data_IF_818748605734
#
_entry.id   IF_818748605734
#
_cell.length_a   1.000
_cell.length_b   1.000
_cell.length_c   1.000
_cell.angle_alpha   90.00
_cell.angle_beta   90.00
_cell.angle_gamma   90.00
#
_symmetry.space_group_name_H-M   'P 1'
#
loop_
_entity.id
_entity.type
_entity.pdbx_description
1 polymer ?
#
# COMPACT_ATOMS: atom_id res chain seq x y z
N UNK A 1 -0.08 -2.88 -0.86
CA UNK A 1 -0.84 -1.93 -1.67
C UNK A 1 0.02 -1.08 -2.38
N UNK A 2 -0.55 -0.58 -4.00
CA UNK A 2 0.07 -0.38 -4.68
C UNK A 2 0.68 1.39 -3.99
N UNK A 3 1.39 1.70 -4.62
CA UNK A 3 1.94 3.42 -4.33
C UNK A 3 1.50 3.77 -6.11
N UNK A 4 0.17 3.52 -6.33
CA UNK A 4 0.04 4.36 -7.06
C UNK A 4 -0.87 5.25 -6.91
N UNK A 5 -0.67 6.74 -7.19
CA UNK A 5 -1.30 7.72 -6.89
C UNK A 5 -2.84 7.02 -7.25
N UNK A 6 -3.69 7.40 -5.83
CA UNK A 6 -5.28 7.40 -5.88
C UNK A 6 -5.61 8.38 -7.21
N UNK A 7 -6.71 8.23 -8.42
CA UNK A 7 -7.59 9.46 -8.73
C UNK A 7 -7.91 10.14 -8.17
N UNK A 8 -8.54 11.86 -8.75
CA UNK A 8 -9.20 12.55 -7.94
C UNK A 8 -10.40 12.29 -8.31
N UNK A 9 -11.69 12.52 -6.98
CA UNK A 9 -13.00 12.41 -7.49
C UNK A 9 -13.38 13.95 -7.36
N UNK A 10 -14.29 14.11 -7.92
CA UNK A 10 -15.09 15.27 -8.42
C UNK A 10 -16.14 15.57 -6.41
N UNK A 11 -15.96 16.68 -6.15
CA UNK A 11 -16.92 16.72 -4.66
C UNK A 11 -17.37 18.33 -5.23
N UNK A 12 -18.98 18.09 -4.88
CA UNK A 12 -19.78 19.26 -4.63
C UNK A 12 -19.86 19.69 -3.43
N UNK A 13 -19.86 21.15 -3.33
CA UNK A 13 -20.12 21.58 -1.96
C UNK A 13 -21.51 21.06 -0.99
N UNK A 14 -22.25 20.36 -1.42
CA UNK A 14 -23.32 19.98 -0.62
C UNK A 14 -22.74 18.17 0.26
N UNK A 15 -21.64 18.15 -0.88
CA UNK A 15 -21.11 16.77 -0.28
C UNK A 15 -20.04 17.03 1.25
N UNK A 16 -19.88 17.85 1.55
CA UNK A 16 -19.47 18.44 2.59
C UNK A 16 -20.01 18.56 4.04
N UNK A 17 -21.21 19.65 3.21
CA UNK A 17 -22.95 19.69 4.80
C UNK A 17 -22.64 18.53 4.80
N UNK A 18 -23.32 17.11 3.89
CA UNK A 18 -23.64 16.14 4.36
C UNK A 18 -22.39 15.37 5.55
N UNK A 19 -21.24 15.44 5.27
CA UNK A 19 -20.51 15.34 6.15
C UNK A 19 -19.89 15.12 7.54
N UNK A 20 -20.45 16.80 7.74
CA UNK A 20 -20.41 17.69 9.08
C UNK A 20 -21.71 17.70 9.98
N UNK A 21 -22.36 17.56 9.02
CA UNK A 21 -24.00 16.65 9.64
C UNK A 21 -23.64 15.71 10.38
N UNK A 22 -23.11 14.04 9.53
CA UNK A 22 -23.06 13.44 9.83
C UNK A 22 -21.96 12.54 10.87
N UNK A 23 -21.36 13.41 10.69
CA UNK A 23 -19.47 13.19 11.29
C UNK A 23 -20.31 12.45 12.92
N UNK A 24 -20.71 12.83 13.75
CA UNK A 24 -21.26 13.00 14.65
C UNK A 24 -21.57 11.39 14.50
N UNK A 25 -22.05 10.62 13.85
CA UNK A 25 -22.96 9.17 13.43
C UNK A 25 -21.83 8.24 12.88
N UNK A 26 -21.11 8.82 12.16
CA UNK A 26 -19.45 8.29 11.56
C UNK A 26 -18.55 8.07 12.67
N UNK A 27 -18.01 8.70 13.55
CA UNK A 27 -17.10 8.90 14.86
C UNK A 27 -17.82 7.88 15.72
N UNK A 28 -19.13 7.71 15.92
CA UNK A 28 -19.46 6.59 17.00
C UNK A 28 -19.52 4.95 16.47
N UNK A 29 -19.03 5.16 15.07
CA UNK A 29 -18.79 3.54 14.26
C UNK A 29 -18.04 3.18 15.43
N UNK A 30 -17.73 1.98 16.16
CA UNK A 30 -16.53 1.29 16.29
C UNK A 30 -15.95 0.10 15.75
N UNK A 31 -17.17 -0.46 15.17
CA UNK A 31 -16.66 -1.78 13.65
C UNK A 31 -16.75 -0.99 12.42
N UNK A 32 -15.47 -0.85 11.65
CA UNK A 32 -15.79 -0.70 10.44
C UNK A 32 -14.40 -1.34 9.93
N UNK A 33 -14.91 -1.53 8.12
CA UNK A 33 -14.17 -1.99 7.79
C UNK A 33 -13.41 -1.37 6.19
N UNK A 34 -12.43 -1.89 5.64
CA UNK A 34 -11.98 -1.09 4.48
C UNK A 34 -13.25 -1.37 3.51
N UNK A 35 -13.45 -0.41 2.14
CA UNK A 35 -15.12 -0.94 1.66
C UNK A 35 -13.72 -2.36 0.40
N UNK A 36 -14.64 -2.96 -0.08
CA UNK A 36 -14.34 -4.35 -0.69
C UNK A 36 -14.18 -3.51 -2.23
N UNK A 37 -13.73 -2.81 -2.54
CA UNK A 37 -13.66 -2.06 -4.12
C UNK A 37 -13.12 -0.89 -3.60
N UNK A 38 -12.41 -0.36 -4.89
CA UNK A 38 -11.88 0.89 -4.92
C UNK A 38 -12.71 2.43 -5.17
N UNK A 39 -12.43 3.11 -4.34
CA UNK A 39 -12.79 4.59 -3.78
C UNK A 39 -14.03 4.71 -5.09
N UNK A 40 -13.04 4.88 -6.43
CA UNK A 40 -13.63 5.53 -7.69
C UNK A 40 -15.18 4.53 -8.22
N UNK A 41 -15.21 3.37 -7.74
CA UNK A 41 -16.17 2.70 -8.10
C UNK A 41 -17.39 2.57 -6.70
N UNK A 42 -16.68 2.79 -5.55
CA UNK A 42 -17.93 3.16 -4.27
C UNK A 42 -18.69 4.13 -4.80
N UNK A 43 -18.23 5.12 -5.41
CA UNK A 43 -18.47 6.80 -5.86
C UNK A 43 -19.42 6.14 -6.69
N UNK A 44 -19.15 5.44 -7.96
CA UNK A 44 -20.30 5.27 -9.07
C UNK A 44 -21.42 4.50 -8.89
N UNK A 45 -20.88 3.68 -7.54
CA UNK A 45 -22.32 2.70 -6.93
C UNK A 45 -23.11 3.84 -6.27
N UNK A 46 -22.73 4.94 -5.44
CA UNK A 46 -23.42 5.44 -4.74
C UNK A 46 -24.25 6.41 -6.19
N UNK A 47 -23.58 7.14 -6.84
CA UNK A 47 -24.42 8.02 -7.64
C UNK A 47 -25.28 7.30 -8.34
N UNK A 48 -25.20 6.07 -8.61
CA UNK A 48 -25.96 5.35 -9.47
C UNK A 48 -26.73 5.03 -8.36
N UNK A 49 -27.21 4.54 -6.82
CA UNK A 49 -27.85 3.76 -6.65
C UNK A 49 -29.02 5.55 -6.04
N UNK A 50 -28.23 6.28 -6.24
CA UNK A 50 -29.28 7.67 -5.71
C UNK A 50 -30.37 7.86 -6.95
N UNK A 51 -30.11 7.35 -8.42
CA UNK A 51 -30.70 7.49 -9.13
C UNK A 51 -31.53 6.57 -9.03
N UNK A 52 -31.01 5.54 -9.26
CA UNK A 52 -32.51 4.31 -8.88
C UNK A 52 -33.60 4.66 -7.59
N UNK A 53 -33.41 5.30 -6.55
CA UNK A 53 -33.99 5.42 -5.58
C UNK A 53 -34.77 6.86 -6.16
N UNK A 54 -34.81 7.17 -6.38
CA UNK A 54 -35.20 8.97 -7.07
C UNK A 54 -36.12 8.00 -8.61
N UNK A 55 -36.14 6.66 -9.24
CA UNK A 55 -36.79 6.45 -10.52
C UNK A 55 -37.70 5.44 -9.34
N UNK A 56 -37.82 4.52 -8.49
CA UNK A 56 -38.32 3.61 -8.15
C UNK A 56 -38.35 4.08 -6.55
N UNK A 57 -38.55 4.81 -6.10
CA UNK A 57 -38.90 5.53 -4.61
C UNK A 57 -40.37 4.66 -4.17
N UNK A 58 -41.30 5.03 -4.92
CA UNK A 58 -42.42 4.75 -4.14
C UNK A 58 -42.62 2.95 -4.62
N UNK A 59 -42.17 2.27 -5.18
CA UNK A 59 -41.85 0.66 -5.50
C UNK A 59 -41.12 0.22 -4.13
N UNK A 60 -40.04 1.02 -4.01
CA UNK A 60 -39.01 1.16 -2.66
C UNK A 60 -39.79 0.65 -1.43
N UNK A 61 -40.61 1.60 -1.22
CA UNK A 61 -41.42 2.22 -0.31
C UNK A 61 -42.36 1.00 0.32
N UNK A 62 -42.78 0.15 -0.92
CA UNK A 62 -43.96 -0.54 -0.59
C UNK A 62 -43.45 -2.40 -0.17
N UNK A 63 -41.97 -2.38 -0.47
CA UNK A 63 -40.95 -3.75 0.02
C UNK A 63 -40.77 -3.85 1.17
N UNK A 64 -41.34 -3.00 2.16
CA UNK A 64 -41.00 -2.66 4.00
C UNK A 64 -39.51 -2.34 4.41
N UNK A 65 -38.93 -1.91 2.93
CA UNK A 65 -37.58 -0.87 3.99
C UNK A 65 -37.85 0.04 4.84
N UNK A 66 -37.05 0.50 5.70
CA UNK A 66 -37.41 1.36 6.64
C UNK A 66 -36.67 2.72 5.74
N UNK A 67 -37.42 3.29 5.96
CA UNK A 67 -37.91 4.68 5.21
C UNK A 67 -36.64 5.94 5.45
N UNK A 68 -35.73 5.66 6.52
CA UNK A 68 -34.97 6.34 6.88
C UNK A 68 -33.56 6.00 6.09
N UNK A 69 -33.47 4.77 5.22
CA UNK A 69 -32.32 4.64 4.84
C UNK A 69 -32.20 4.90 3.41
N UNK A 70 -33.62 4.93 2.68
CA UNK A 70 -34.16 6.18 1.37
C UNK A 70 -33.85 7.48 2.09
N UNK A 71 -34.51 8.11 2.70
CA UNK A 71 -34.27 9.45 3.14
C UNK A 71 -32.89 9.83 3.56
N UNK A 72 -32.17 9.04 4.27
CA UNK A 72 -30.63 9.59 4.65
C UNK A 72 -29.66 8.89 3.59
N UNK A 73 -30.01 8.31 2.52
CA UNK A 73 -29.13 7.73 1.64
C UNK A 73 -28.67 8.98 0.83
N UNK A 74 -28.96 9.74 0.33
CA UNK A 74 -27.73 10.61 -0.66
C UNK A 74 -27.18 11.77 0.64
N UNK A 75 -27.41 11.99 1.75
CA UNK A 75 -26.44 12.34 2.76
C UNK A 75 -25.91 11.48 3.25
N UNK A 76 -25.58 10.34 3.67
CA UNK A 76 -24.57 9.16 3.93
C UNK A 76 -23.62 8.97 2.29
N UNK A 77 -24.40 8.99 1.29
CA UNK A 77 -23.24 8.77 -0.12
C UNK A 77 -22.35 10.24 0.16
N UNK A 78 -22.77 11.13 -0.05
CA UNK A 78 -22.27 12.24 0.14
C UNK A 78 -21.24 12.51 1.31
N UNK A 79 -21.79 12.18 2.76
CA UNK A 79 -20.53 11.81 4.03
C UNK A 79 -19.40 10.90 3.41
N UNK A 80 -20.05 10.09 3.00
CA UNK A 80 -18.58 8.56 2.32
C UNK A 80 -17.92 9.39 0.99
N UNK A 81 -18.44 10.04 -0.19
CA UNK A 81 -17.83 10.57 -0.88
C UNK A 81 -16.70 11.58 -0.17
N UNK A 82 -17.15 12.53 0.35
CA UNK A 82 -16.51 13.95 0.91
C UNK A 82 -14.77 13.08 2.03
N UNK A 83 -15.76 12.47 2.93
CA UNK A 83 -14.48 11.54 3.46
C UNK A 83 -13.24 10.76 2.90
N UNK A 84 -13.77 10.32 1.57
CA UNK A 84 -13.05 9.46 0.46
C UNK A 84 -11.86 10.56 -0.33
N UNK A 85 -12.32 11.57 -0.47
CA UNK A 85 -11.45 12.82 -0.94
C UNK A 85 -10.76 13.72 -0.04
N UNK A 86 -11.25 13.73 1.48
CA UNK A 86 -10.28 13.77 2.39
C UNK A 86 -8.76 13.31 2.70
N UNK A 87 -9.13 11.57 2.65
CA UNK A 87 -8.43 10.65 2.67
C UNK A 87 -7.41 10.48 1.35
N UNK A 88 -7.46 10.86 0.10
CA UNK A 88 -7.04 10.49 -1.00
C UNK A 88 -5.98 12.12 -1.00
N UNK A 89 -6.45 12.95 -0.40
CA UNK A 89 -5.90 13.98 0.09
C UNK A 89 -4.52 14.53 0.84
N UNK A 90 -4.75 13.73 2.01
CA UNK A 90 -3.82 13.07 3.05
C UNK A 90 -3.10 12.06 2.33
N UNK A 91 -3.15 10.99 1.59
CA UNK A 91 -2.34 10.11 0.81
C UNK A 91 -2.04 10.52 -0.49
N UNK A 92 -1.89 11.55 -1.11
CA UNK A 92 -1.66 11.76 -2.06
C UNK A 92 -0.66 13.27 -2.03
N UNK A 93 -0.71 13.70 -0.53
CA UNK A 93 0.37 14.90 -0.02
C UNK A 93 1.50 14.16 0.31
N UNK A 94 2.51 14.18 -0.53
CA UNK A 94 3.62 14.07 -0.26
C UNK A 94 4.55 13.97 0.73
N UNK A 95 4.53 12.80 1.65
CA UNK A 95 5.21 12.15 3.01
C UNK A 95 6.34 12.66 2.71
N UNK A 96 6.74 14.11 2.48
CA UNK A 96 8.90 14.65 1.88
C UNK A 96 9.40 14.24 3.26
N UNK A 97 9.28 14.76 4.77
CA UNK A 97 9.33 14.38 5.42
C UNK A 97 10.72 13.17 6.07
N UNK A 98 10.43 12.19 5.40
CA UNK A 98 11.55 10.94 5.56
C UNK A 98 12.57 11.42 4.58
N UNK A 99 12.31 11.86 2.97
CA UNK A 99 13.57 12.40 2.25
C UNK A 99 14.77 13.03 2.47
N UNK A 100 13.72 14.45 3.04
CA UNK A 100 14.19 15.70 3.81
C UNK A 100 15.06 15.41 4.74
N UNK A 101 14.72 14.29 5.66
CA UNK A 101 15.68 13.74 6.74
C UNK A 101 17.10 12.94 6.21
N UNK A 102 16.72 11.75 4.61
CA UNK A 102 17.91 11.14 4.57
C UNK A 102 18.81 12.18 3.56
N UNK A 103 18.21 13.26 3.06
CA UNK A 103 18.57 14.08 2.75
C UNK A 103 19.88 15.13 3.21
N UNK A 104 19.33 15.46 4.53
CA UNK A 104 19.73 16.51 5.57
C UNK A 104 21.13 15.65 6.56
N UNK A 105 20.27 14.40 6.69
CA UNK A 105 20.78 13.69 7.83
C UNK A 105 22.97 13.41 7.20
N UNK A 106 23.24 13.25 6.10
CA UNK A 106 24.74 13.23 6.14
C UNK A 106 25.60 14.60 6.16
N UNK A 107 24.83 15.90 6.32
CA UNK A 107 25.62 16.97 6.16
C UNK A 107 25.52 16.80 8.13
N UNK A 108 24.30 16.50 8.92
CA UNK A 108 23.99 16.74 10.15
C UNK A 108 24.77 16.06 10.98
N UNK A 109 25.23 15.13 9.98
CA UNK A 109 26.33 13.88 10.80
C UNK A 109 27.71 14.77 10.89
N UNK A 110 28.45 15.00 10.10
CA UNK A 110 29.50 15.81 9.06
C UNK A 110 29.69 17.14 10.70
N UNK A 111 28.69 18.14 10.64
CA UNK A 111 28.49 19.15 11.54
C UNK A 111 28.33 18.72 13.17
N UNK A 112 28.00 17.28 13.47
CA UNK A 112 28.22 16.57 15.22
C UNK A 112 29.33 16.29 15.29
N UNK A 113 29.91 15.18 14.03
CA UNK A 113 31.67 15.01 14.44
C UNK A 113 32.15 16.11 14.46
N UNK A 114 32.39 16.79 13.58
CA UNK A 114 33.12 17.98 13.67
C UNK A 114 33.02 18.75 15.04
N UNK A 115 32.17 19.23 15.56
CA UNK A 115 32.27 19.99 16.53
C UNK A 115 32.22 19.03 17.63
N UNK A 116 31.85 17.68 18.18
CA UNK A 116 32.46 16.83 19.05
C UNK A 116 33.58 16.73 19.03
N UNK A 117 34.21 16.68 17.92
CA UNK A 117 35.86 16.01 18.11
C UNK A 117 36.33 17.31 18.39
N UNK A 118 36.05 18.84 18.22
CA UNK A 118 36.76 20.24 18.53
C UNK A 118 36.30 20.58 19.89
N UNK A 119 35.07 19.83 20.39
CA UNK A 119 34.75 20.25 22.06
C UNK A 119 35.64 18.58 23.08
N UNK A 120 35.97 17.68 22.44
CA UNK A 120 36.57 16.47 22.81
C UNK A 120 37.92 17.09 22.97
N UNK A 121 38.32 18.10 22.04
CA UNK A 121 40.23 18.41 22.53
C UNK A 121 40.41 19.56 23.14
N UNK A 122 39.01 20.50 23.11
CA UNK A 122 39.68 21.51 24.30
C UNK A 122 39.33 20.75 25.18
N UNK A 123 38.20 20.51 25.59
CA UNK A 123 38.09 19.90 26.93
C UNK A 123 38.60 18.51 27.80
N UNK A 124 39.85 18.42 26.90
CA UNK A 124 40.25 17.05 27.37
C UNK A 124 41.40 17.12 29.20
N UNK A 125 41.16 18.42 29.27
CA UNK A 125 42.30 18.60 30.97
C UNK A 125 41.18 19.05 31.65
N UNK A 126 39.66 18.81 31.23
CA UNK A 126 38.68 19.36 32.13
C UNK A 126 37.62 18.44 32.19
N UNK A 127 37.59 17.76 33.41
CA UNK A 127 36.95 16.69 33.47
C UNK A 127 35.23 16.48 33.70
N UNK A 128 35.25 17.36 34.52
CA UNK A 128 33.94 18.27 34.43
C UNK A 128 33.00 18.09 33.08
N UNK A 129 33.84 19.01 32.31
CA UNK A 129 33.55 19.39 30.67
C UNK A 129 33.51 17.75 29.69
N UNK A 130 34.52 17.37 30.19
CA UNK A 130 34.58 15.85 29.56
C UNK A 130 33.66 14.66 29.87
N UNK A 131 33.01 14.51 31.00
CA UNK A 131 32.27 13.89 31.95
C UNK A 131 30.64 14.63 30.93
N UNK A 132 30.24 15.91 31.35
CA UNK A 132 29.43 16.18 30.77
C UNK A 132 29.07 16.16 29.07
N UNK A 133 30.01 16.28 28.43
CA UNK A 133 30.40 15.71 26.81
C UNK A 133 30.02 14.29 26.66
N UNK A 134 30.48 13.64 27.39
CA UNK A 134 29.68 11.98 27.48
C UNK A 134 28.56 11.87 27.75
N UNK A 135 27.86 12.24 28.35
CA UNK A 135 26.66 12.00 29.23
C UNK A 135 25.89 12.69 27.96
N UNK A 136 26.12 13.60 27.41
CA UNK A 136 25.18 14.31 25.81
C UNK A 136 24.77 13.24 25.11
N UNK A 137 26.58 12.88 24.48
CA UNK A 137 26.43 11.28 23.23
C UNK A 137 25.84 10.12 23.43
N UNK A 138 25.49 9.54 25.19
CA UNK A 138 25.42 8.28 24.96
C UNK A 138 24.52 7.69 24.85
N UNK A 139 23.50 8.59 24.20
CA UNK A 139 22.32 8.09 23.85
C UNK A 139 22.22 7.37 22.31
N UNK A 140 20.98 6.89 21.60
CA UNK A 140 21.32 6.03 19.83
C UNK A 140 19.95 6.48 19.39
N UNK A 141 19.17 6.95 20.18
CA UNK A 141 17.76 7.21 19.54
C UNK A 141 17.82 8.54 18.25
N UNK A 142 16.78 8.54 17.34
CA UNK A 142 16.84 9.86 16.28
C UNK A 142 16.75 11.17 17.57
N UNK A 143 15.88 10.87 18.52
CA UNK A 143 15.74 12.27 19.47
C UNK A 143 16.61 12.42 20.35
N UNK A 144 17.93 11.47 20.54
CA UNK A 144 19.19 11.70 21.17
C UNK A 144 19.83 12.17 20.51
N UNK A 145 19.81 11.88 19.18
CA UNK A 145 20.51 12.60 18.09
C UNK A 145 20.17 14.28 18.21
N UNK A 146 19.18 14.23 17.84
CA UNK A 146 18.52 15.62 18.16
C UNK A 146 18.99 16.50 19.25
N UNK A 147 18.67 16.01 20.50
CA UNK A 147 18.71 16.63 21.56
C UNK A 147 20.85 16.61 21.69
N UNK A 148 21.20 16.31 21.03
CA UNK A 148 22.63 16.14 21.25
C UNK A 148 23.24 17.85 20.05
N UNK A 149 22.50 17.88 19.36
CA UNK A 149 22.62 19.48 18.32
C UNK A 149 22.56 20.48 19.19
N UNK A 150 21.22 20.76 20.29
CA UNK A 150 21.02 21.55 21.28
C UNK A 150 22.01 21.57 22.54
N UNK A 151 22.12 20.57 23.07
CA UNK A 151 23.19 20.44 23.70
C UNK A 151 24.75 20.47 23.21
N UNK A 152 25.16 19.79 22.79
CA UNK A 152 26.44 20.74 22.23
C UNK A 152 26.86 22.24 21.62
N UNK A 153 26.15 22.19 20.57
CA UNK A 153 25.97 24.03 20.45
C UNK A 153 25.77 24.90 21.94
N UNK A 154 25.05 24.67 22.86
CA UNK A 154 25.05 25.53 23.76
C UNK A 154 26.59 25.09 24.98
N UNK A 155 26.62 23.70 25.42
CA UNK A 155 28.07 23.64 25.59
C UNK A 155 29.42 24.07 25.24
N UNK A 156 29.40 24.17 23.70
CA UNK A 156 30.39 25.00 22.73
C UNK A 156 30.51 26.32 23.21
N UNK A 157 28.76 26.78 23.11
CA UNK A 157 29.04 28.35 23.25
C UNK A 157 29.40 29.47 24.76
N UNK A 158 28.73 28.45 25.43
CA UNK A 158 29.37 28.55 27.08
C UNK A 158 30.92 29.01 27.21
N UNK A 159 31.78 27.94 26.33
CA UNK A 159 32.97 27.67 26.13
C UNK A 159 33.66 28.11 25.16
N UNK A 160 33.32 29.01 24.48
CA UNK A 160 33.53 29.44 23.55
C UNK A 160 35.06 29.91 23.23
N UNK A 161 35.62 30.23 24.39
CA UNK A 161 37.29 31.12 24.59
C UNK A 161 38.59 29.73 24.38
N UNK A 162 37.64 28.30 24.87
CA UNK A 162 38.53 27.00 24.88
C UNK A 162 38.44 26.30 23.62
N UNK A 163 37.29 26.98 22.45
CA UNK A 163 37.19 26.32 21.39
C UNK A 163 38.25 27.46 20.50
N UNK A 164 38.28 28.50 20.93
CA UNK A 164 39.29 29.55 20.34
C UNK A 164 41.09 28.71 20.04
N UNK A 165 41.08 28.52 21.79
CA UNK A 165 42.29 28.32 22.11
C UNK A 165 42.82 27.54 21.11
N UNK A 166 42.12 26.26 20.91
CA UNK A 166 42.23 24.80 19.43
C UNK A 166 42.26 25.37 18.15
N UNK A 167 41.85 26.12 17.76
CA UNK A 167 41.31 26.96 16.74
C UNK A 167 40.34 26.04 15.87
N UNK A 168 39.35 26.23 16.46
CA UNK A 168 38.38 25.46 16.46
C UNK A 168 37.09 26.37 15.05
N UNK A 169 36.43 25.71 14.42
CA UNK A 169 35.43 26.49 13.58
C UNK A 169 34.26 26.38 14.25
N UNK A 170 34.26 27.75 14.86
CA UNK A 170 33.00 28.70 15.80
C UNK A 170 31.87 28.48 14.80
N UNK A 171 32.29 28.40 13.40
CA UNK A 171 30.82 28.63 12.29
C UNK A 171 29.32 27.29 13.18
N UNK A 172 30.24 26.17 13.01
CA UNK A 172 29.58 24.80 13.72
C UNK A 172 28.55 24.86 14.56
N UNK A 173 29.18 26.39 15.68
CA UNK A 173 27.61 26.04 16.81
C UNK A 173 26.87 26.57 15.95
N UNK A 174 26.81 28.00 15.38
CA UNK A 174 25.31 28.52 14.79
C UNK A 174 24.77 27.08 14.05
N UNK A 175 25.73 26.87 13.19
CA UNK A 175 25.07 25.57 12.46
C UNK A 175 24.45 24.32 12.75
N UNK A 176 24.86 24.12 14.15
CA UNK A 176 24.27 23.07 14.76
C UNK A 176 23.17 23.31 15.43
N UNK A 177 22.98 24.87 15.75
CA UNK A 177 21.72 24.95 16.25
C UNK A 177 20.25 25.19 15.33
N UNK A 178 21.14 25.61 13.95
CA UNK A 178 20.00 25.85 12.69
C UNK A 178 19.79 24.35 12.57
N UNK A 179 20.16 23.47 12.33
CA UNK A 179 20.16 21.89 11.89
C UNK A 179 18.80 21.24 12.94
N UNK A 180 19.38 21.36 14.59
CA UNK A 180 18.36 21.22 15.68
C UNK A 180 17.08 21.50 14.93
N UNK A 181 16.62 22.96 14.87
CA UNK A 181 15.28 23.93 14.35
C UNK A 181 14.75 22.47 13.17
N UNK A 182 15.28 22.57 12.18
CA UNK A 182 15.43 22.01 10.84
C UNK A 182 14.85 20.49 11.46
N UNK A 183 15.93 19.75 11.98
CA UNK A 183 15.58 18.15 12.14
C UNK A 183 14.50 18.44 12.93
N UNK A 184 14.46 19.21 13.83
CA UNK A 184 13.26 19.36 14.67
C UNK A 184 11.77 18.87 14.36
N UNK A 185 12.01 20.04 13.45
CA UNK A 185 10.45 19.94 12.70
C UNK A 185 10.14 19.07 11.50
N UNK A 186 11.42 17.78 10.63
CA UNK A 186 11.15 16.86 10.04
C UNK A 186 10.91 16.26 10.81
N UNK A 187 11.54 15.67 11.51
CA UNK A 187 10.92 14.53 13.22
C UNK A 187 9.66 14.66 13.47
N UNK A 188 8.95 15.60 13.89
CA UNK A 188 7.33 16.30 13.64
C UNK A 188 7.04 15.73 12.85
N UNK A 189 7.15 16.15 11.82
CA UNK A 189 6.09 16.00 10.46
C UNK A 189 6.42 14.40 9.92
N UNK A 190 7.11 13.81 10.54
CA UNK A 190 7.67 12.38 10.02
C UNK A 190 6.46 11.36 11.09
N UNK A 191 6.22 11.93 11.90
CA UNK A 191 5.47 11.23 13.58
C UNK A 191 3.47 11.47 13.14
N UNK A 192 3.47 12.87 12.43
CA UNK A 192 2.41 13.84 12.49
C UNK A 192 1.68 13.08 10.75
N UNK A 193 2.54 12.72 9.87
CA UNK A 193 2.35 12.76 8.83
C UNK A 193 1.41 11.46 8.36
N UNK A 194 1.73 10.25 9.07
CA UNK A 194 1.72 8.94 8.69
C UNK A 194 -0.15 8.98 10.03
N UNK A 195 0.16 9.77 10.86
CA UNK A 195 -0.92 9.59 11.83
C UNK A 195 -2.18 10.35 11.42
N UNK A 196 -1.96 11.57 10.86
CA UNK A 196 -3.00 12.16 9.91
C UNK A 196 -3.77 11.50 8.22
N UNK A 197 -2.87 10.53 7.79
CA UNK A 197 -3.15 9.46 6.92
C UNK A 197 -3.81 8.45 7.55
N UNK A 198 -3.30 7.86 8.48
CA UNK A 198 -4.09 7.27 9.59
C UNK A 198 -5.73 7.43 10.14
N UNK A 199 -5.47 8.52 10.05
CA UNK A 199 -6.94 8.90 11.02
C UNK A 199 -8.09 9.39 9.92
N UNK A 200 -7.56 9.83 8.64
CA UNK A 200 -8.17 10.35 7.48
C UNK A 200 -8.70 8.73 6.71
N UNK A 201 -8.18 7.79 6.60
CA UNK A 201 -8.58 6.35 6.07
C UNK A 201 -9.41 5.79 7.23
N UNK A 202 -9.24 5.72 8.86
CA UNK A 202 -10.34 5.58 9.79
C UNK A 202 -11.82 5.87 9.60
N UNK A 203 -11.68 7.07 9.27
CA UNK A 203 -13.03 8.30 9.11
C UNK A 203 -13.32 7.62 7.91
N UNK A 204 -12.72 7.52 6.78
CA UNK A 204 -13.34 6.99 5.57
C UNK A 204 -13.64 5.48 5.53
N UNK A 205 -13.11 4.89 6.18
CA UNK A 205 -14.09 3.22 6.60
C UNK A 205 -15.02 3.35 7.60
N UNK A 206 -15.40 3.69 8.43
CA UNK A 206 -16.52 4.63 9.19
C UNK A 206 -17.20 5.05 8.27
N UNK A 207 -17.61 6.29 7.46
CA UNK A 207 -18.42 6.54 6.47
C UNK A 207 -18.91 5.55 5.45
N UNK A 208 -17.84 4.87 5.10
CA UNK A 208 -18.47 3.55 3.75
C UNK A 208 -19.02 2.35 4.63
N UNK A 209 -19.01 2.08 5.85
CA UNK A 209 -19.47 1.45 6.44
C UNK A 209 -20.82 1.86 7.02
N UNK A 210 -20.94 3.06 7.55
CA UNK A 210 -22.55 3.55 7.87
C UNK A 210 -23.29 3.75 5.91
N UNK A 211 -22.66 3.85 5.22
CA UNK A 211 -22.78 4.54 3.75
C UNK A 211 -23.30 2.73 3.38
N UNK A 212 -22.83 1.90 3.60
CA UNK A 212 -22.48 0.53 3.14
C UNK A 212 -24.39 -0.23 4.12
N UNK A 213 -24.37 0.32 5.29
CA UNK A 213 -25.80 -0.02 5.63
C UNK A 213 -27.24 0.11 4.79
N UNK A 214 -27.08 1.39 4.42
CA UNK A 214 -28.25 1.49 3.72
C UNK A 214 -27.84 1.07 2.27
N UNK A 215 -26.72 1.34 1.38
CA UNK A 215 -26.66 0.65 0.24
C UNK A 215 -27.26 -1.09 0.67
N UNK A 216 -27.17 -1.60 1.00
CA UNK A 216 -27.40 -2.96 1.47
C UNK A 216 -28.96 -3.55 1.70
N UNK A 217 -29.58 -2.67 2.51
CA UNK A 217 -30.76 -2.59 2.51
C UNK A 217 -31.80 -2.07 1.18
N UNK A 218 -31.05 -0.98 0.16
CA UNK A 218 -31.96 -0.57 -1.14
C UNK A 218 -31.54 -1.74 -1.90
N UNK A 219 -30.47 -2.42 -1.99
CA UNK A 219 -30.18 -3.11 -2.38
C UNK A 219 -31.11 -4.92 -2.75
N UNK A 220 -31.41 -4.78 -1.35
CA UNK A 220 -32.20 -6.14 -1.12
C UNK A 220 -33.92 -5.60 -1.19
N UNK A 221 -33.91 -4.60 -0.91
CA UNK A 221 -35.71 -4.06 -0.89
C UNK A 221 -35.85 -4.11 -2.38
N UNK A 222 -34.54 -3.48 -3.55
CA UNK A 222 -35.16 -3.82 -4.86
C UNK A 222 -34.95 -5.16 -5.68
N UNK A 223 -34.28 -6.11 -5.15
CA UNK A 223 -33.86 -7.20 -5.41
C UNK A 223 -35.43 -8.20 -4.70
N UNK A 224 -36.06 -7.51 -4.10
CA UNK A 224 -37.23 -8.39 -3.66
C UNK A 224 -38.71 -7.61 -4.15
N UNK A 225 -38.85 -6.32 -4.87
CA UNK A 225 -39.88 -5.60 -5.44
C UNK A 225 -39.61 -6.05 -6.78
N UNK A 226 -38.80 -5.91 -7.49
CA UNK A 226 -38.50 -6.43 -8.84
C UNK A 226 -38.19 -7.88 -9.19
N UNK A 227 -39.33 -8.54 -9.36
CA UNK A 227 -39.15 -10.10 -10.26
C UNK A 227 -37.58 -10.29 -11.07
N UNK A 228 -37.25 -11.53 -10.81
CA UNK A 228 -36.21 -11.77 -11.60
C UNK A 228 -35.99 -11.58 -13.40
N UNK A 229 -37.14 -11.67 -14.12
CA UNK A 229 -36.94 -11.53 -14.90
C UNK A 229 -37.48 -9.74 -16.05
N UNK A 230 -37.46 -9.34 -14.11
CA UNK A 230 -37.84 -7.91 -15.20
C UNK A 230 -36.04 -7.03 -15.13
N UNK A 231 -36.35 -6.43 -16.38
CA UNK A 231 -34.63 -5.80 -16.27
C UNK A 231 -34.29 -4.73 -15.35
N UNK A 232 -35.06 -3.98 -14.39
CA UNK A 232 -34.56 -3.82 -12.76
C UNK A 232 -34.59 -4.37 -11.82
N UNK A 233 -34.64 -5.62 -12.17
CA UNK A 233 -34.03 -6.58 -10.94
C UNK A 233 -32.62 -6.52 -11.07
N UNK A 234 -31.91 -6.81 -11.99
CA UNK A 234 -30.36 -6.83 -12.33
C UNK A 234 -29.58 -5.62 -11.78
N UNK A 235 -30.10 -4.48 -11.98
CA UNK A 235 -29.86 -3.06 -11.47
C UNK A 235 -29.61 -2.74 -9.78
N UNK A 236 -30.32 -3.74 -8.72
CA UNK A 236 -30.42 -3.58 -7.83
C UNK A 236 -29.03 -4.75 -7.05
N UNK A 237 -28.29 -4.93 -8.42
CA UNK A 237 -26.93 -5.55 -7.52
C UNK A 237 -25.38 -4.81 -7.91
N UNK A 238 -24.38 -4.74 -7.12
CA UNK A 238 -23.39 -3.96 -7.32
C UNK A 238 -22.65 -4.73 -8.86
N UNK A 239 -22.36 -3.16 -9.51
CA UNK A 239 -21.71 -3.29 -11.10
C UNK A 239 -20.34 -3.96 -10.88
N UNK A 240 -19.46 -3.22 -9.66
CA UNK A 240 -18.45 -3.90 -9.48
C UNK A 240 -18.18 -5.39 -9.21
N UNK A 241 -19.03 -5.55 -8.41
CA UNK A 241 -19.29 -7.15 -7.94
C UNK A 241 -19.55 -8.07 -9.27
N UNK A 242 -19.99 -8.14 -10.09
CA UNK A 242 -20.93 -8.62 -10.81
C UNK A 242 -19.61 -8.51 -12.04
N UNK A 243 -19.21 -7.51 -12.42
CA UNK A 243 -17.74 -7.65 -13.61
C UNK A 243 -17.24 -7.94 -13.01
N UNK A 244 -16.25 -8.15 -11.90
CA UNK A 244 -15.62 -9.11 -11.27
C UNK A 244 -15.86 -10.11 -11.28
N UNK A 245 -17.47 -10.99 -11.19
CA UNK A 245 -17.70 -12.16 -11.27
C UNK A 245 -17.16 -12.46 -12.71
N UNK A 246 -18.01 -11.95 -13.33
CA UNK A 246 -17.75 -12.37 -14.94
C UNK A 246 -16.44 -12.81 -15.40
N UNK A 247 -15.64 -11.44 -14.92
CA UNK A 247 -14.38 -11.66 -15.55
C UNK A 247 -13.50 -12.84 -15.07
N UNK A 248 -14.07 -12.98 -13.54
CA UNK A 248 -13.19 -14.34 -13.17
C UNK A 248 -13.97 -15.91 -13.77
N UNK A 249 -14.94 -16.10 -14.36
CA UNK A 249 -15.58 -17.38 -14.92
C UNK A 249 -15.54 -16.86 -16.40
N UNK A 250 -15.04 -16.02 -16.72
CA UNK A 250 -14.47 -15.97 -18.17
C UNK A 250 -12.74 -16.55 -18.03
N UNK A 251 -11.78 -16.14 -16.99
CA UNK A 251 -10.75 -16.33 -16.55
C UNK A 251 -11.03 -18.09 -16.43
N UNK A 252 -11.64 -18.48 -15.62
CA UNK A 252 -11.77 -20.01 -15.53
C UNK A 252 -11.89 -20.73 -17.01
N UNK A 253 -13.02 -20.31 -17.31
CA UNK A 253 -13.41 -21.08 -19.15
C UNK A 253 -12.16 -21.00 -19.35
N UNK A 254 -11.51 -19.84 -19.68
CA UNK A 254 -10.23 -20.00 -20.64
C UNK A 254 -8.43 -20.81 -20.28
N UNK A 255 -8.47 -20.97 -18.64
CA UNK A 255 -7.94 -22.13 -18.07
C UNK A 255 -8.13 -23.49 -18.47
N UNK A 256 -9.92 -23.50 -18.47
CA UNK A 256 -10.22 -25.03 -18.84
C UNK A 256 -10.00 -25.48 -20.42
N UNK A 257 -9.84 -24.16 -21.31
CA UNK A 257 -10.07 -24.53 -22.71
C UNK A 257 -8.70 -24.64 -23.19
N UNK A 258 -7.62 -23.92 -22.10
CA UNK A 258 -5.89 -24.30 -22.44
C UNK A 258 -5.65 -25.29 -21.74
N UNK A 259 -6.52 -26.20 -20.60
CA UNK A 259 -6.03 -27.05 -20.54
C UNK A 259 -6.19 -28.67 -20.97
N UNK A 260 -7.30 -28.06 -21.74
CA UNK A 260 -8.13 -29.09 -22.83
C UNK A 260 -7.09 -29.58 -23.78
N UNK A 261 -6.64 -28.31 -24.57
CA UNK A 261 -5.74 -28.31 -25.66
C UNK A 261 -4.39 -28.80 -25.80
N UNK A 262 -3.62 -28.65 -24.30
CA UNK A 262 -2.53 -29.40 -24.02
C UNK A 262 -2.74 -30.54 -23.45
N UNK A 263 -3.80 -31.59 -23.12
CA UNK A 263 -4.11 -32.26 -22.90
C UNK A 263 -4.04 -33.23 -24.56
N UNK A 264 -5.09 -32.48 -25.13
CA UNK A 264 -5.13 -33.06 -26.52
C UNK A 264 -4.15 -33.10 -27.16
N UNK A 265 -2.99 -31.96 -27.30
CA UNK A 265 -1.43 -32.02 -28.05
C UNK A 265 -0.48 -33.21 -27.27
N UNK A 266 -0.77 -33.20 -25.93
CA UNK A 266 -0.13 -34.43 -25.67
C UNK A 266 -0.38 -35.83 -25.93
N UNK A 267 -1.73 -36.02 -26.09
CA UNK A 267 -2.67 -37.02 -26.70
C UNK A 267 -2.13 -37.51 -28.15
N UNK A 268 -2.08 -36.22 -28.86
CA UNK A 268 -1.76 -36.28 -30.10
C UNK A 268 -0.46 -36.58 -30.39
N UNK A 269 0.86 -36.08 -30.01
CA UNK A 269 2.13 -36.70 -29.92
C UNK A 269 2.27 -37.47 -29.03
N UNK A 270 1.63 -38.16 -28.12
CA UNK A 270 1.62 -39.69 -28.03
C UNK A 270 1.67 -40.42 -29.11
N UNK A 271 0.15 -40.29 -29.74
CA UNK A 271 -0.22 -41.36 -31.06
C UNK A 271 0.90 -41.36 -32.40
N UNK A 272 1.36 -39.94 -32.17
CA UNK A 272 2.20 -39.95 -33.11
C UNK A 272 3.76 -40.87 -32.90
N UNK A 273 4.07 -40.57 -31.67
CA UNK A 273 5.46 -41.30 -31.01
C UNK A 273 5.26 -42.80 -31.42
N UNK A 274 3.83 -43.61 -31.06
CA UNK A 274 3.70 -44.47 -31.48
C UNK A 274 3.55 -45.06 -32.89
N UNK A 275 3.42 -43.72 -33.82
CA UNK A 275 3.14 -44.38 -35.03
C UNK A 275 4.69 -44.59 -36.05
N UNK A 276 5.89 -44.00 -35.25
CA UNK A 276 7.08 -44.04 -35.62
C UNK A 276 7.55 -45.64 -35.98
N UNK A 277 7.54 -46.28 -36.47
CA UNK A 277 8.52 -47.66 -36.98
C UNK A 277 10.12 -47.41 -35.89
N UNK A 278 10.65 -47.95 -35.17
CA UNK A 278 12.04 -48.15 -34.86
C UNK A 278 12.64 -48.59 -35.57
N UNK A 279 13.38 -47.89 -36.59
CA UNK A 279 14.81 -48.36 -37.46
C UNK A 279 15.64 -48.87 -36.79
N UNK A 280 15.32 -50.16 -36.32
CA UNK A 280 16.37 -51.17 -35.60
C UNK A 280 17.78 -51.88 -36.46
N UNK A 281 18.97 -51.10 -36.71
CA UNK A 281 19.69 -51.62 -37.31
C UNK A 281 20.17 -53.23 -37.17
N UNK A 282 19.79 -54.34 -37.79
CA UNK A 282 20.41 -55.66 -37.42
C UNK A 282 21.91 -56.03 -37.43
N UNK A 283 22.71 -55.88 -36.42
CA UNK A 283 24.04 -56.23 -36.39
C UNK A 283 23.66 -57.88 -36.29
N UNK A 284 24.53 -58.49 -37.03
CA UNK A 284 24.47 -60.25 -37.37
C UNK A 284 25.92 -60.45 -35.65
N UNK A 285 25.45 -60.99 -35.30
CA UNK A 285 26.80 -61.31 -34.52
C UNK A 285 27.82 -62.82 -35.45
N UNK A 286 28.84 -62.96 -34.92
CA UNK A 286 29.60 -64.13 -35.21
C UNK A 286 29.56 -64.77 -33.62
N UNK A 287 29.68 -65.98 -33.56
CA UNK A 287 30.66 -67.35 -34.35
C UNK A 287 30.13 -68.55 -33.51
N UNK A 288 30.22 -69.57 -33.45
CA UNK A 288 30.83 -70.43 -32.59
C UNK A 288 32.09 -71.54 -33.62
N UNK A 289 32.94 -71.71 -33.32
CA UNK A 289 34.07 -72.91 -33.92
C UNK A 289 33.65 -74.33 -33.94
N UNK A 290 34.09 -74.51 -35.10
CA UNK A 290 35.28 -76.03 -34.70
C UNK A 290 35.66 -76.91 -35.78
N UNK A 291 37.16 -76.73 -35.47
CA UNK A 291 37.83 -78.25 -35.57
C UNK A 291 38.11 -78.55 -37.03
N UNK A 292 38.60 -78.85 -37.88
CA UNK A 292 39.35 -79.85 -38.05
C UNK A 292 40.83 -79.70 -38.96
N UNK A 293 42.09 -80.85 -38.37
CA UNK A 293 42.95 -81.19 -39.34
C UNK A 293 43.81 -80.66 -40.52
N UNK A 294 44.75 -81.07 -39.97
CA UNK A 294 46.64 -80.76 -40.09
C UNK A 294 46.99 -81.03 -41.71
N UNK A 295 48.04 -80.83 -42.14
CA UNK A 295 48.79 -80.50 -43.27
C UNK A 295 49.04 -81.25 -44.51
N UNK A 296 49.50 -81.58 -45.48
CA UNK A 296 51.04 -80.88 -45.66
C UNK A 296 51.42 -80.30 -46.65
N UNK A 297 52.41 -79.57 -46.05
CA UNK A 297 54.02 -79.33 -46.64
C UNK A 297 54.29 -79.48 -48.40
N UNK A 298 54.82 -78.05 -48.33
CA UNK A 298 56.61 -78.01 -49.73
C UNK A 298 55.92 -78.04 -50.91
N UNK A 299 56.00 -76.79 -52.03
CA UNK A 299 57.83 -76.68 -52.44
C UNK A 299 57.36 -75.30 -53.11
N UNK A 300 59.13 -74.95 -53.11
CA UNK A 300 59.02 -73.74 -54.09
C UNK A 300 59.34 -72.64 -54.11
#
# INVERSE_FOLDING_TARGET
>A
MTDAPIRSVAVMPQQKKYYESLLPQISAITEYAPPPMPVEEAVGEANRVIALIKEDRAKLELSGIKLHYLDSFEARAGAMIWSAVEMITHVNKQSTAKQEWKELKPEAKKVRQNLLKALKRAFREDNDLSDALKSIISGRSRHDWLMDFLSISRLAQENREKLQEIHADLSLIERSAELFEKLSDILARMVIEPDEIRSAKVVYYKAWTYFRQALKEVYEAGQYIFDEDDPRHSLYYSEYHVRLGKAAARARRNKKALNDQKKSEKDQQTVENQRKPSQVMISLPESPESSTLRPPDTTG
#
